data_IF_879105331907
#
_entry.id   IF_879105331907
#
_cell.length_a   1.000
_cell.length_b   1.000
_cell.length_c   1.000
_cell.angle_alpha   90.00
_cell.angle_beta   90.00
_cell.angle_gamma   90.00
#
_symmetry.space_group_name_H-M   'P 1'
#
loop_
_entity.id
_entity.type
_entity.pdbx_description
1 polymer ?
#
# COMPACT_ATOMS: atom_id res chain seq x y z
N UNK A 1 20.71 -0.18 14.45
CA UNK A 1 22.21 0.00 15.57
C UNK A 1 22.15 1.08 16.28
N UNK A 2 21.82 2.60 16.63
CA UNK A 2 21.10 3.30 17.61
C UNK A 2 20.10 3.53 18.26
N UNK A 3 18.54 2.54 17.44
CA UNK A 3 17.99 2.25 18.81
C UNK A 3 18.62 0.64 19.54
N UNK A 4 19.25 -0.12 19.11
CA UNK A 4 19.77 -1.94 19.80
C UNK A 4 20.79 -1.00 21.08
N UNK A 5 21.31 -0.16 20.82
CA UNK A 5 22.18 0.57 21.74
C UNK A 5 21.18 1.03 23.02
N UNK A 6 20.39 1.77 22.39
CA UNK A 6 19.77 2.61 23.46
C UNK A 6 18.74 1.65 24.13
N UNK A 7 18.20 0.73 23.69
CA UNK A 7 17.35 -0.61 24.66
C UNK A 7 18.65 -1.22 25.62
N UNK A 8 19.62 -1.14 25.37
CA UNK A 8 21.27 -1.73 26.34
C UNK A 8 20.77 -0.97 27.11
N UNK A 9 21.19 0.45 27.00
CA UNK A 9 21.90 1.74 27.87
C UNK A 9 20.36 1.79 28.92
N UNK A 10 18.89 1.28 28.70
CA UNK A 10 18.06 1.76 29.22
C UNK A 10 16.82 0.79 28.84
N UNK A 11 17.06 0.03 30.17
CA UNK A 11 15.83 -1.14 29.88
C UNK A 11 14.40 -0.56 29.91
N UNK A 12 13.85 0.24 30.41
CA UNK A 12 12.86 0.80 30.83
C UNK A 12 12.08 1.67 29.81
N UNK A 13 13.21 1.77 28.64
CA UNK A 13 12.30 2.79 27.43
C UNK A 13 12.47 4.00 27.23
N UNK A 14 13.44 4.83 27.25
CA UNK A 14 13.74 5.92 27.12
C UNK A 14 13.28 7.01 26.04
N UNK A 15 12.88 8.11 26.40
CA UNK A 15 12.44 9.20 25.43
C UNK A 15 13.05 9.41 24.41
N UNK A 16 13.90 9.36 24.77
CA UNK A 16 14.75 9.30 23.20
C UNK A 16 14.96 8.15 22.05
N UNK A 17 14.53 7.04 22.85
CA UNK A 17 14.17 5.40 22.35
C UNK A 17 12.78 5.62 21.37
N UNK A 18 12.41 6.03 22.33
CA UNK A 18 11.05 6.29 22.37
C UNK A 18 11.11 7.39 20.47
N UNK A 19 11.71 8.22 20.41
CA UNK A 19 11.67 9.33 19.19
C UNK A 19 12.41 8.88 18.38
N UNK A 20 13.41 7.81 18.62
CA UNK A 20 13.75 7.01 16.96
C UNK A 20 13.38 6.13 16.18
N UNK A 21 12.39 5.40 17.70
CA UNK A 21 11.55 4.26 17.23
C UNK A 21 10.48 4.74 16.42
N UNK A 22 9.63 6.03 16.81
CA UNK A 22 9.02 6.74 15.75
C UNK A 22 9.57 7.46 14.65
N UNK A 23 10.72 7.74 14.79
CA UNK A 23 11.00 8.10 13.30
C UNK A 23 11.57 7.10 12.34
N UNK A 24 11.88 5.81 13.02
CA UNK A 24 12.37 4.55 12.05
C UNK A 24 10.85 4.36 11.12
N UNK A 25 9.73 3.93 12.17
CA UNK A 25 8.48 4.10 12.16
C UNK A 25 8.00 4.97 11.06
N UNK A 26 7.97 6.10 11.04
CA UNK A 26 7.47 7.03 9.96
C UNK A 26 8.21 7.05 8.60
N UNK A 27 9.67 7.04 8.92
CA UNK A 27 10.40 6.61 7.67
C UNK A 27 10.06 5.33 6.84
N UNK A 28 9.89 4.34 7.27
CA UNK A 28 9.44 3.06 6.87
C UNK A 28 8.09 3.43 6.46
N UNK A 29 7.33 4.05 6.28
CA UNK A 29 5.58 4.54 6.07
C UNK A 29 6.44 5.02 4.39
N UNK A 30 6.85 6.20 4.66
CA UNK A 30 7.24 6.54 3.78
C UNK A 30 7.87 5.88 2.45
N UNK A 31 8.78 5.34 3.24
CA UNK A 31 9.47 4.31 2.51
C UNK A 31 8.54 3.28 1.32
N UNK A 32 7.81 2.87 2.14
CA UNK A 32 6.57 1.80 1.78
C UNK A 32 5.89 2.64 0.95
N UNK A 33 5.47 3.88 0.91
CA UNK A 33 4.63 4.28 0.18
C UNK A 33 5.16 4.89 -1.43
N UNK A 34 6.24 5.05 -1.08
CA UNK A 34 7.79 5.61 -2.55
C UNK A 34 7.89 4.24 -3.49
N UNK A 35 7.96 2.95 -2.82
CA UNK A 35 8.22 1.47 -3.50
C UNK A 35 6.57 1.16 -4.10
N UNK A 36 5.53 2.03 -3.69
CA UNK A 36 4.50 1.63 -4.43
C UNK A 36 4.17 2.77 -5.37
N UNK A 37 4.37 3.98 -4.97
CA UNK A 37 4.35 5.03 -5.78
C UNK A 37 4.70 4.52 -7.40
N UNK A 38 5.81 3.75 -7.18
CA UNK A 38 7.02 3.61 -8.13
C UNK A 38 6.39 3.00 -9.61
N UNK A 39 5.46 1.91 -8.95
CA UNK A 39 4.43 0.55 -9.88
C UNK A 39 2.84 1.23 -10.11
N UNK A 40 2.42 1.95 -9.02
CA UNK A 40 0.65 2.17 -9.17
C UNK A 40 0.56 4.04 -8.71
N UNK A 41 1.13 4.72 -8.70
CA UNK A 41 1.11 6.34 -8.60
C UNK A 41 -0.34 6.55 -9.03
N UNK A 42 -0.89 5.96 -10.00
CA UNK A 42 -2.23 6.53 -10.71
C UNK A 42 -3.73 5.81 -9.74
N UNK A 43 -2.99 4.76 -9.53
CA UNK A 43 -4.14 4.42 -8.21
C UNK A 43 -4.04 4.63 -7.13
N UNK A 44 -2.67 5.27 -6.75
CA UNK A 44 -2.51 5.93 -5.02
C UNK A 44 -3.49 7.33 -5.63
N UNK A 45 -2.53 7.79 -6.56
CA UNK A 45 -3.12 9.38 -6.57
C UNK A 45 -4.97 9.15 -6.71
N UNK A 46 -5.48 8.56 -7.52
CA UNK A 46 -6.80 8.28 -7.69
C UNK A 46 -7.41 8.42 -6.18
N UNK A 47 -7.05 7.31 -5.21
CA UNK A 47 -7.64 6.97 -4.20
C UNK A 47 -7.77 8.31 -3.12
N UNK A 48 -6.22 8.79 -2.93
CA UNK A 48 -6.14 9.70 -2.45
C UNK A 48 -6.96 11.09 -2.77
N UNK A 49 -6.88 11.39 -3.68
CA UNK A 49 -7.81 12.13 -3.95
C UNK A 49 -9.26 12.25 -3.22
N UNK A 50 -9.81 11.37 -3.71
CA UNK A 50 -11.19 10.92 -3.70
C UNK A 50 -11.72 11.35 -2.33
N UNK A 51 -10.41 10.43 -1.21
CA UNK A 51 -10.34 10.22 0.33
C UNK A 51 -10.51 12.06 0.57
N UNK A 52 -9.87 13.05 -0.08
CA UNK A 52 -9.56 14.48 0.07
C UNK A 52 -10.82 14.89 -0.11
N UNK A 53 -11.66 14.69 -0.94
CA UNK A 53 -13.04 15.01 -1.59
C UNK A 53 -14.05 14.83 -0.49
N UNK A 54 -13.95 13.21 -0.26
CA UNK A 54 -15.12 13.10 0.60
C UNK A 54 -14.90 13.94 2.21
N UNK A 55 -13.82 14.43 2.88
CA UNK A 55 -13.72 15.58 3.97
C UNK A 55 -13.88 16.74 3.68
N UNK A 56 -13.59 17.14 2.55
CA UNK A 56 -13.65 18.59 2.05
C UNK A 56 -15.31 19.39 1.87
N UNK A 57 -15.88 18.44 0.93
CA UNK A 57 -16.63 19.07 -0.09
C UNK A 57 -18.22 18.59 0.61
N UNK A 58 -18.48 17.63 0.96
CA UNK A 58 -19.75 16.66 0.90
C UNK A 58 -20.78 16.70 -0.42
N UNK A 59 -20.17 17.05 -1.26
CA UNK A 59 -20.51 17.32 -2.67
C UNK A 59 -19.57 15.79 -3.74
N UNK A 60 -20.54 14.93 -3.54
CA UNK A 60 -20.17 13.57 -4.29
C UNK A 60 -20.07 14.57 -5.87
N UNK A 61 -18.76 14.48 -6.04
CA UNK A 61 -18.55 14.71 -8.22
C UNK A 61 -18.20 13.57 -8.34
N UNK A 62 -19.30 13.02 -9.09
CA UNK A 62 -19.80 11.73 -10.13
C UNK A 62 -19.02 10.88 -10.45
N UNK A 63 -18.42 10.42 -9.87
CA UNK A 63 -17.23 9.40 -10.48
C UNK A 63 -17.46 8.64 -11.84
N UNK A 64 -16.74 8.86 -12.77
CA UNK A 64 -17.14 8.38 -14.48
C UNK A 64 -16.06 7.21 -14.60
N UNK A 65 -17.25 6.20 -15.15
CA UNK A 65 -16.47 4.79 -15.44
C UNK A 65 -15.06 5.21 -16.21
N UNK A 66 -14.68 6.21 -16.64
CA UNK A 66 -14.00 6.92 -18.10
C UNK A 66 -12.65 6.94 -17.14
N UNK A 67 -12.87 8.03 -16.08
CA UNK A 67 -11.73 7.71 -15.31
C UNK A 67 -11.11 6.71 -14.39
N UNK A 68 -11.80 5.98 -14.10
CA UNK A 68 -11.28 4.62 -13.41
C UNK A 68 -11.24 3.17 -14.07
N UNK A 69 -11.62 3.03 -15.31
CA UNK A 69 -11.14 1.99 -16.62
C UNK A 69 -9.75 1.74 -16.46
N UNK A 70 -9.41 2.79 -16.81
CA UNK A 70 -7.95 2.86 -17.29
C UNK A 70 -6.86 2.21 -15.92
N UNK A 71 -7.52 2.58 -14.68
CA UNK A 71 -6.59 2.31 -13.61
C UNK A 71 -7.00 0.91 -13.58
N UNK A 72 -7.69 0.48 -13.48
CA UNK A 72 -8.44 -0.46 -12.96
C UNK A 72 -7.57 -1.96 -14.16
N UNK A 73 -7.45 -1.75 -15.09
CA UNK A 73 -6.85 -2.43 -16.70
C UNK A 73 -5.35 -2.21 -16.44
N UNK A 74 -5.03 -1.27 -16.01
CA UNK A 74 -3.38 -1.19 -15.93
C UNK A 74 -3.51 -1.89 -14.91
N UNK A 75 -3.81 -1.62 -13.67
CA UNK A 75 -3.52 -2.66 -11.81
C UNK A 75 -4.05 -4.17 -12.62
N UNK A 76 -4.72 -4.21 -13.05
CA UNK A 76 -4.77 -5.66 -13.70
C UNK A 76 -4.14 -6.44 -14.17
N UNK A 77 -3.50 -5.98 -15.37
CA UNK A 77 -2.00 -6.30 -15.91
C UNK A 77 -1.20 -6.35 -15.67
N UNK A 78 -0.55 -5.60 -14.35
CA UNK A 78 0.98 -5.55 -14.37
C UNK A 78 1.23 -5.95 -12.46
N UNK A 79 0.12 -5.85 -11.57
CA UNK A 79 0.29 -6.20 -10.36
C UNK A 79 0.95 -7.60 -9.83
N UNK A 80 1.08 -8.54 -11.00
CA UNK A 80 1.91 -10.00 -10.41
C UNK A 80 3.64 -9.12 -10.55
N UNK A 81 3.50 -8.97 -11.58
CA UNK A 81 5.07 -8.31 -12.03
C UNK A 81 5.52 -7.40 -11.20
N UNK A 82 4.42 -6.15 -10.78
CA UNK A 82 5.22 -5.18 -10.03
C UNK A 82 5.42 -6.17 -8.18
N UNK A 83 4.99 -6.93 -7.60
CA UNK A 83 4.71 -7.82 -6.66
C UNK A 83 6.02 -8.04 -6.55
N UNK A 84 6.49 -8.88 -7.63
CA UNK A 84 7.96 -9.73 -7.90
C UNK A 84 9.08 -8.95 -8.12
N UNK A 85 8.71 -7.73 -9.00
CA UNK A 85 10.00 -6.46 -8.58
C UNK A 85 10.35 -5.89 -7.27
N UNK A 86 9.10 -5.93 -6.59
CA UNK A 86 8.93 -4.91 -5.72
C UNK A 86 10.21 -5.90 -4.12
N UNK A 87 9.37 -7.39 -4.19
CA UNK A 87 10.07 -8.17 -3.74
C UNK A 87 11.70 -8.39 -4.10
N UNK A 88 12.42 -8.20 -5.13
CA UNK A 88 13.66 -8.46 -5.83
C UNK A 88 14.50 -7.30 -4.89
N UNK A 89 14.13 -6.52 -5.41
CA UNK A 89 14.10 -4.68 -4.93
C UNK A 89 14.52 -4.95 -3.32
N UNK A 90 13.19 -4.94 -2.38
CA UNK A 90 13.49 -5.24 -0.97
C UNK A 90 14.39 -6.57 -0.37
N UNK A 91 15.00 -7.47 -1.75
CA UNK A 91 15.89 -8.82 -0.61
C UNK A 91 16.97 -8.19 -1.14
N UNK A 92 17.30 -7.47 -2.21
CA UNK A 92 18.64 -6.73 -2.31
C UNK A 92 18.88 -5.45 -2.02
N UNK A 93 18.21 -4.52 -1.37
CA UNK A 93 18.17 -3.43 -0.88
C UNK A 93 18.76 -4.20 1.01
N UNK A 94 17.85 -4.68 1.64
CA UNK A 94 17.79 -4.85 2.52
C UNK A 94 19.05 -6.12 3.65
N UNK A 95 20.52 -6.10 3.74
CA UNK A 95 21.26 -7.10 4.52
C UNK A 95 19.86 -7.75 5.46
N UNK A 96 19.46 -7.37 6.04
CA UNK A 96 18.22 -8.52 6.83
C UNK A 96 17.15 -8.74 6.47
N UNK A 97 16.97 -9.98 5.77
CA UNK A 97 15.74 -10.63 5.44
C UNK A 97 14.36 -9.72 5.93
N UNK A 98 14.78 -10.25 7.31
CA UNK A 98 13.48 -10.12 8.48
C UNK A 98 12.93 -8.95 7.73
N UNK A 99 13.97 -7.66 7.88
CA UNK A 99 13.87 -6.44 7.74
C UNK A 99 12.87 -6.45 6.69
N UNK A 100 13.28 -6.50 5.60
CA UNK A 100 13.16 -6.64 3.91
C UNK A 100 11.93 -7.35 4.17
N UNK A 101 11.39 -8.79 4.44
CA UNK A 101 10.08 -8.74 4.43
C UNK A 101 9.15 -8.26 5.22
N UNK A 102 9.03 -7.55 6.56
CA UNK A 102 8.36 -6.96 7.11
C UNK A 102 8.07 -5.53 6.21
N UNK A 103 9.29 -4.95 5.21
CA UNK A 103 8.39 -3.30 4.50
C UNK A 103 8.02 -4.61 3.73
N UNK A 104 7.91 -5.29 2.99
CA UNK A 104 7.04 -5.97 1.78
C UNK A 104 5.35 -6.17 2.13
N UNK A 105 5.67 -6.88 3.49
CA UNK A 105 4.29 -7.28 4.17
C UNK A 105 3.67 -5.68 4.14
N UNK A 106 4.04 -4.82 4.90
CA UNK A 106 3.79 -3.64 4.68
C UNK A 106 3.18 -2.97 3.89
N UNK A 107 4.23 -2.83 2.38
CA UNK A 107 3.67 -2.47 1.22
C UNK A 107 2.74 -3.15 1.05
N UNK A 108 2.50 -4.95 0.92
CA UNK A 108 1.21 -5.67 0.57
C UNK A 108 0.11 -5.29 1.06
N UNK A 109 0.40 -4.94 2.14
CA UNK A 109 -1.18 -4.40 3.52
C UNK A 109 -1.84 -3.13 3.27
N UNK A 110 -0.68 -2.04 2.76
CA UNK A 110 -0.99 -0.79 2.09
C UNK A 110 -1.63 -1.03 0.89
N UNK A 111 -0.55 -1.45 0.09
CA UNK A 111 -1.45 -1.83 -1.29
C UNK A 111 -2.72 -2.84 -1.42
N UNK A 112 -2.66 -3.13 -0.49
CA UNK A 112 -4.63 -3.95 -0.04
C UNK A 112 -5.58 -2.82 0.23
N UNK A 113 -5.13 -1.45 0.81
CA UNK A 113 -5.77 -0.58 1.44
C UNK A 113 -6.51 0.07 0.19
N UNK A 114 -4.85 0.34 -0.54
CA UNK A 114 -5.41 1.55 -2.35
C UNK A 114 -6.19 0.80 -2.80
N UNK A 115 -6.28 -0.34 -2.95
CA UNK A 115 -7.21 -1.35 -3.62
C UNK A 115 -8.58 -1.48 -3.01
N UNK A 116 -8.81 -1.79 -2.21
CA UNK A 116 -10.10 -1.30 -1.35
C UNK A 116 -10.55 -0.12 -1.68
N UNK A 117 -9.93 0.84 -1.19
CA UNK A 117 -10.24 2.12 -1.67
C UNK A 117 -10.67 2.28 -3.17
N UNK A 118 -10.40 2.10 -4.12
CA UNK A 118 -10.46 1.19 -5.35
C UNK A 118 -11.66 1.16 -6.04
N UNK A 119 -12.36 -0.38 -5.05
CA UNK A 119 -12.58 -1.21 -5.33
C UNK A 119 -14.48 -0.68 -4.87
N UNK A 120 -14.61 0.22 -3.48
CA UNK A 120 -15.47 1.01 -2.89
C UNK A 120 -15.91 2.23 -3.69
N UNK A 121 -14.93 2.48 -5.07
CA UNK A 121 -15.03 3.93 -5.62
C UNK A 121 -16.49 3.57 -6.72
N UNK A 122 -15.18 2.23 -7.21
CA UNK A 122 -16.43 1.80 -8.32
C UNK A 122 -18.11 0.89 -8.27
N UNK A 123 -17.35 0.97 -6.74
CA UNK A 123 -19.03 0.39 -6.47
C UNK A 123 -20.67 1.40 -6.08
N UNK A 124 -20.02 2.67 -6.45
CA UNK A 124 -20.81 3.56 -6.68
C UNK A 124 -21.25 3.91 -7.89
N UNK A 125 -20.45 3.93 -8.75
CA UNK A 125 -20.73 3.94 -10.45
C UNK A 125 -21.41 3.01 -10.38
N UNK A 126 -22.61 3.03 -11.55
CA UNK A 126 -23.80 2.78 -12.25
C UNK A 126 -23.06 2.10 -13.27
N UNK A 127 -23.11 0.41 -13.80
CA UNK A 127 -22.50 0.09 -14.36
C UNK A 127 -21.26 -0.86 -14.36
N UNK A 128 -20.65 -0.15 -13.42
CA UNK A 128 -19.33 -1.34 -13.05
C UNK A 128 -19.29 -2.43 -12.82
N UNK A 129 -20.50 -3.42 -12.92
CA UNK A 129 -20.51 -4.60 -12.25
C UNK A 129 -19.47 -5.74 -12.76
N UNK A 130 -19.05 -5.39 -14.27
CA UNK A 130 -18.08 -6.37 -14.68
C UNK A 130 -16.78 -6.35 -14.58
N UNK A 131 -16.34 -5.05 -14.13
CA UNK A 131 -14.95 -4.58 -13.67
C UNK A 131 -15.40 -4.91 -11.82
N UNK A 132 -16.21 -4.73 -11.52
CA UNK A 132 -15.76 -5.13 -10.06
C UNK A 132 -15.59 -6.93 -10.04
N UNK A 133 -16.00 -7.80 -10.57
CA UNK A 133 -15.37 -9.17 -10.48
C UNK A 133 -14.22 -9.24 -10.58
N UNK A 134 -13.35 -8.36 -11.63
CA UNK A 134 -12.24 -8.70 -12.12
C UNK A 134 -11.45 -8.15 -10.93
N UNK A 135 -11.76 -7.05 -10.40
CA UNK A 135 -10.87 -6.92 -9.24
C UNK A 135 -11.36 -7.85 -8.13
N UNK A 136 -12.82 -8.24 -7.43
CA UNK A 136 -12.66 -9.16 -6.50
C UNK A 136 -12.03 -10.51 -6.96
N UNK A 137 -11.62 -10.81 -7.44
CA UNK A 137 -10.63 -12.40 -7.85
C UNK A 137 -9.26 -11.44 -7.68
N UNK A 138 -9.01 -10.61 -8.19
CA UNK A 138 -7.37 -9.50 -8.22
C UNK A 138 -7.16 -9.50 -6.22
N UNK A 139 -8.21 -9.28 -5.43
CA UNK A 139 -8.22 -9.19 -3.91
C UNK A 139 -8.09 -10.50 -3.45
N UNK A 140 -8.67 -11.42 -4.03
CA UNK A 140 -8.38 -12.95 -3.26
C UNK A 140 -6.58 -13.51 -3.55
N UNK A 141 -6.70 -13.23 -4.93
CA UNK A 141 -5.34 -13.39 -5.30
C UNK A 141 -4.31 -13.16 -4.61
N UNK A 142 -4.54 -11.44 -3.75
CA UNK A 142 -3.36 -10.86 -3.39
C UNK A 142 -3.73 -11.44 -1.28
N UNK A 143 -4.96 -11.30 -1.42
CA UNK A 143 -5.22 -12.01 -0.06
C UNK A 143 -4.49 -13.52 0.60
N UNK A 144 -4.90 -14.28 -0.72
CA UNK A 144 -3.65 -15.73 -0.61
C UNK A 144 -2.40 -15.51 -0.16
N UNK A 145 -1.84 -14.89 -1.22
CA UNK A 145 -0.27 -14.34 -1.37
C UNK A 145 -0.07 -13.76 -0.01
N UNK A 146 -0.47 -13.03 0.26
CA UNK A 146 0.01 -12.40 1.89
C UNK A 146 -0.21 -13.50 3.17
N UNK A 147 -0.79 -14.43 3.34
CA UNK A 147 -1.14 -15.53 3.87
C UNK A 147 -0.06 -16.42 4.26
N UNK A 148 0.64 -16.65 2.42
CA UNK A 148 1.69 -17.31 2.28
C UNK A 148 3.26 -17.33 2.52
N UNK A 149 3.07 -15.69 2.92
CA UNK A 149 4.05 -15.20 3.11
C UNK A 149 4.65 -15.19 4.76
N UNK A 150 4.04 -16.02 5.73
CA UNK A 150 4.02 -15.91 6.80
C UNK A 150 4.77 -17.62 7.64
#
# INVERSE_FOLDING_TARGET
MTIAVLKEAVPEGGKIQMHFEELLKRNTAIYVEELLVEHFSDLIKFVKTRASEDLVSGSEHPITVTEVEPIVKDFGSRWKAAIELMHNDVITSFSNCLCGMEILRAALTQLLFYYTGLSDCMKRIAGASTLNKDLVSISFSMTLRNNEST
#
